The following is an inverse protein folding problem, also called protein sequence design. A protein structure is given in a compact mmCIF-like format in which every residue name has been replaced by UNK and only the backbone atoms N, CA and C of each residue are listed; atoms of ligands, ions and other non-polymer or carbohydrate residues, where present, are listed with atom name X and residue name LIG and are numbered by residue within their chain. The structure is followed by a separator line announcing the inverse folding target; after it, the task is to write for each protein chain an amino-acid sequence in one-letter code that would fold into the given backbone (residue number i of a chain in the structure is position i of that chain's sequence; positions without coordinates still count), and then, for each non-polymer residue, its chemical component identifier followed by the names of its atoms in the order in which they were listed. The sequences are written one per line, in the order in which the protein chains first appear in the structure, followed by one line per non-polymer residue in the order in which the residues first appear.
data_IF_691280035080
#
_entry.id   IF_691280035080
#
_cell.length_a   1.000
_cell.length_b   1.000
_cell.length_c   1.000
_cell.angle_alpha   90.00
_cell.angle_beta   90.00
_cell.angle_gamma   90.00
#
_symmetry.space_group_name_H-M   'P 1'
#
loop_
_entity.id
_entity.type
_entity.pdbx_description
1 polymer ?
#
# COMPACT_ATOMS: atom_id res chain seq x y z
N UNK A 1 -27.79 -13.15 22.92
CA UNK A 1 -26.60 -12.78 22.36
C UNK A 1 -26.13 -13.01 21.10
N UNK A 2 -25.31 -12.41 20.47
CA UNK A 2 -25.51 -12.88 19.53
C UNK A 2 -23.86 -13.68 19.48
N UNK A 3 -23.28 -14.69 18.43
CA UNK A 3 -22.11 -15.85 18.73
C UNK A 3 -21.10 -14.97 19.19
N UNK A 4 -19.96 -14.04 18.96
CA UNK A 4 -19.47 -12.87 18.83
C UNK A 4 -19.23 -12.47 20.72
N UNK A 5 -20.49 -12.30 21.13
CA UNK A 5 -21.02 -12.06 22.48
C UNK A 5 -20.60 -13.14 23.28
N UNK A 6 -20.66 -14.22 23.20
CA UNK A 6 -20.46 -15.82 23.56
C UNK A 6 -18.99 -15.54 23.71
N UNK A 7 -18.29 -15.37 22.35
CA UNK A 7 -17.43 -15.71 22.52
C UNK A 7 -16.18 -15.04 23.09
N UNK A 8 -16.54 -13.67 22.99
CA UNK A 8 -15.75 -12.40 24.24
C UNK A 8 -16.09 -12.85 25.60
N UNK A 9 -17.39 -13.40 25.83
CA UNK A 9 -16.90 -13.97 27.59
C UNK A 9 -16.59 -15.48 27.41
N UNK A 10 -16.01 -16.02 26.82
CA UNK A 10 -15.06 -17.09 26.79
C UNK A 10 -13.96 -16.68 26.83
N UNK A 11 -13.47 -16.09 25.96
CA UNK A 11 -11.86 -15.21 26.34
C UNK A 11 -11.83 -14.08 27.37
N UNK A 12 -12.70 -13.67 28.22
CA UNK A 12 -12.75 -13.19 29.26
C UNK A 12 -12.49 -14.35 30.32
N UNK A 13 -12.76 -15.54 30.14
CA UNK A 13 -12.86 -16.89 31.00
C UNK A 13 -11.77 -17.20 30.75
N UNK A 14 -11.04 -17.50 29.59
CA UNK A 14 -9.84 -17.83 30.05
C UNK A 14 -8.99 -16.94 30.86
N UNK A 15 -8.68 -17.62 31.96
CA UNK A 15 -7.39 -17.05 32.93
C UNK A 15 -6.09 -17.02 31.81
N UNK A 16 -6.03 -16.82 31.11
CA UNK A 16 -4.86 -16.09 30.69
C UNK A 16 -4.17 -14.78 30.99
N UNK A 17 -2.85 -15.18 31.64
CA UNK A 17 -2.21 -14.08 31.91
C UNK A 17 -2.58 -12.88 30.95
N UNK A 18 -2.31 -11.82 31.50
CA UNK A 18 -2.25 -10.29 30.55
C UNK A 18 -1.71 -10.69 29.25
N UNK A 19 -0.53 -11.21 29.20
CA UNK A 19 0.31 -11.16 27.72
C UNK A 19 -0.29 -12.27 26.98
N UNK A 20 -0.67 -13.32 27.75
CA UNK A 20 -0.78 -14.64 26.26
C UNK A 20 -2.14 -13.97 26.33
N UNK A 21 -3.22 -13.64 26.76
CA UNK A 21 -4.78 -12.31 25.65
C UNK A 21 -4.13 -11.44 24.82
N UNK A 22 -3.40 -10.92 25.07
CA UNK A 22 -2.77 -9.79 23.95
C UNK A 22 -2.22 -10.55 22.63
N UNK A 23 -1.24 -11.45 23.00
CA UNK A 23 -0.52 -12.28 22.18
C UNK A 23 -1.55 -12.77 21.05
N UNK A 24 -2.72 -13.93 21.63
CA UNK A 24 -3.93 -14.13 20.83
C UNK A 24 -4.82 -13.48 19.83
N UNK A 25 -4.96 -12.25 20.97
CA UNK A 25 -5.78 -11.00 19.99
C UNK A 25 -4.54 -10.49 18.68
N UNK A 26 -3.82 -10.51 18.98
CA UNK A 26 -2.59 -10.14 18.07
C UNK A 26 -2.61 -10.96 16.76
N UNK A 27 -2.28 -12.22 17.08
CA UNK A 27 -2.42 -13.69 15.93
C UNK A 27 -3.94 -13.20 15.26
N UNK A 28 -5.05 -13.31 16.14
CA UNK A 28 -6.42 -13.04 15.08
C UNK A 28 -6.40 -11.69 14.20
N UNK A 29 -5.77 -10.54 14.76
CA UNK A 29 -6.15 -9.68 14.12
C UNK A 29 -4.52 -9.79 12.54
N UNK A 30 -3.51 -10.39 12.71
CA UNK A 30 -2.85 -11.18 11.76
C UNK A 30 -3.64 -12.18 10.53
N UNK A 31 -4.29 -12.92 11.33
CA UNK A 31 -5.19 -13.84 10.44
C UNK A 31 -6.10 -13.11 9.56
N UNK A 32 -7.07 -12.13 10.23
CA UNK A 32 -7.73 -11.12 9.72
C UNK A 32 -6.71 -10.18 8.50
N UNK A 33 -6.33 -10.20 9.24
CA UNK A 33 -5.39 -8.73 8.01
C UNK A 33 -4.49 -9.60 7.11
N UNK A 34 -4.31 -10.43 7.14
CA UNK A 34 -3.39 -11.69 6.36
C UNK A 34 -4.55 -12.04 4.65
N UNK A 35 -5.67 -12.43 5.39
CA UNK A 35 -6.60 -12.45 4.55
C UNK A 35 -6.96 -11.23 4.01
N UNK A 36 -7.45 -10.19 4.67
CA UNK A 36 -7.20 -8.62 3.79
C UNK A 36 -6.27 -8.17 2.59
N UNK A 37 -5.27 -8.83 3.15
CA UNK A 37 -3.95 -8.77 2.16
C UNK A 37 -4.10 -9.51 1.03
N UNK A 38 -4.33 -10.35 0.98
CA UNK A 38 -4.90 -11.47 -0.17
C UNK A 38 -5.97 -10.78 -0.88
N UNK A 39 -7.26 -10.70 -0.28
CA UNK A 39 -8.50 -9.96 -1.11
C UNK A 39 -7.71 -8.90 -1.87
N UNK A 40 -7.30 -7.62 -0.75
CA UNK A 40 -6.79 -6.81 -1.65
C UNK A 40 -5.87 -6.91 -2.84
N UNK A 41 -4.61 -7.85 -2.98
CA UNK A 41 -3.92 -8.35 -3.64
C UNK A 41 -4.49 -8.58 -4.73
N UNK A 42 -6.00 -9.29 -4.85
CA UNK A 42 -6.72 -10.40 -5.42
C UNK A 42 -7.03 -9.38 -6.43
N UNK A 43 -7.58 -8.44 -6.00
CA UNK A 43 -8.77 -7.04 -6.41
C UNK A 43 -7.58 -6.13 -7.06
N UNK A 44 -6.34 -5.77 -6.69
CA UNK A 44 -5.56 -4.92 -7.65
C UNK A 44 -5.24 -5.97 -8.94
N UNK A 45 -4.90 -7.21 -8.97
CA UNK A 45 -4.55 -7.89 -9.99
C UNK A 45 -5.79 -8.12 -11.16
N UNK A 46 -6.74 -8.19 -10.40
CA UNK A 46 -8.64 -8.22 -11.20
C UNK A 46 -8.63 -6.93 -12.30
N UNK A 47 -8.72 -5.80 -11.18
CA UNK A 47 -8.83 -4.67 -11.62
C UNK A 47 -7.40 -4.26 -13.07
N UNK A 48 -6.27 -4.22 -12.82
CA UNK A 48 -5.21 -4.12 -13.19
C UNK A 48 -5.25 -5.13 -14.87
N UNK A 49 -6.17 -6.29 -14.32
CA UNK A 49 -5.81 -7.20 -15.79
C UNK A 49 -7.55 -6.37 -16.72
N UNK A 50 -8.21 -5.98 -15.74
CA UNK A 50 -9.54 -5.24 -16.57
C UNK A 50 -8.98 -3.99 -16.97
N UNK A 51 -8.91 -3.07 -16.22
CA UNK A 51 -8.51 -1.76 -16.93
C UNK A 51 -7.18 -1.43 -17.69
N UNK A 52 -6.03 -2.59 -17.68
CA UNK A 52 -4.93 -1.89 -18.42
C UNK A 52 -4.39 -3.31 -19.30
N UNK A 53 -4.77 -4.16 -19.17
CA UNK A 53 -4.27 -5.27 -20.40
C UNK A 53 -5.94 -5.68 -20.89
N UNK A 54 -6.84 -5.58 -20.68
CA UNK A 54 -8.08 -6.23 -21.62
C UNK A 54 -8.54 -4.61 -22.32
N UNK A 55 -8.46 -3.64 -21.29
CA UNK A 55 -8.68 -2.61 -22.55
C UNK A 55 -8.05 -1.42 -22.98
N UNK A 56 -6.61 -1.32 -22.05
CA UNK A 56 -5.45 -0.40 -23.14
C UNK A 56 -4.98 -1.75 -23.91
N UNK A 57 -4.77 -2.67 -23.56
CA UNK A 57 -3.24 -3.41 -24.26
C UNK A 57 -1.83 -3.66 -23.31
N UNK A 58 -1.93 -3.25 -21.95
CA UNK A 58 -0.81 -2.52 -21.75
C UNK A 58 -0.93 -3.49 -20.19
N UNK A 59 0.17 -4.39 -20.18
CA UNK A 59 0.42 -4.98 -18.84
C UNK A 59 1.85 -5.13 -18.01
N UNK A 60 1.29 -4.03 -16.96
CA UNK A 60 2.81 -3.68 -16.46
C UNK A 60 3.04 -4.90 -16.31
N UNK A 61 4.32 -5.09 -15.77
CA UNK A 61 5.42 -5.82 -14.85
C UNK A 61 5.37 -6.44 -14.11
N UNK A 62 5.17 -7.11 -12.83
CA UNK A 62 4.75 -7.26 -11.70
C UNK A 62 6.45 -8.34 -11.31
N UNK A 63 6.54 -8.01 -9.67
CA UNK A 63 7.88 -8.26 -9.65
C UNK A 63 7.97 -10.36 -9.19
N UNK A 64 8.93 -10.59 -9.67
CA UNK A 64 9.26 -11.96 -9.77
C UNK A 64 8.36 -12.89 -8.60
N UNK A 65 8.42 -12.56 -7.55
CA UNK A 65 7.70 -13.68 -6.36
C UNK A 65 6.31 -13.63 -6.13
N UNK A 66 5.41 -12.25 -7.20
CA UNK A 66 4.54 -12.10 -7.41
C UNK A 66 3.56 -12.80 -8.43
N UNK A 67 3.23 -14.12 -7.89
CA UNK A 67 2.47 -14.55 -9.34
C UNK A 67 1.53 -14.17 -10.20
N UNK A 68 1.14 -14.23 -11.62
CA UNK A 68 -0.03 -13.91 -11.81
C UNK A 68 -1.25 -14.51 -11.57
N UNK A 69 -2.32 -14.20 -11.40
CA UNK A 69 -3.81 -15.17 -11.17
C UNK A 69 -4.33 -14.60 -12.38
N UNK A 70 -4.30 -13.91 -13.69
CA UNK A 70 -5.01 -13.87 -14.59
C UNK A 70 -4.29 -14.05 -16.20
N UNK A 71 -5.03 -15.10 -16.98
CA UNK A 71 -4.01 -14.92 -18.20
C UNK A 71 -3.54 -13.68 -19.17
N UNK A 72 -2.84 -13.76 -20.15
CA UNK A 72 -2.06 -12.33 -20.56
C UNK A 72 -3.47 -12.71 -21.40
N UNK A 73 -3.90 -11.15 -21.91
CA UNK A 73 -5.25 -10.86 -22.75
C UNK A 73 -3.79 -10.65 -24.30
N UNK A 74 -4.67 -11.48 -25.28
CA UNK A 74 -3.79 -10.77 -27.14
C UNK A 74 -4.86 -9.47 -27.45
N UNK A 75 -4.70 -8.49 -26.53
CA UNK A 75 -5.52 -6.98 -27.15
C UNK A 75 -4.41 -5.90 -27.73
N UNK A 76 -4.69 -5.44 -28.82
CA UNK A 76 -4.08 -4.48 -29.44
C UNK A 76 -3.68 -3.06 -28.44
N UNK A 77 -2.36 -2.58 -28.40
CA UNK A 77 -2.22 -1.52 -27.77
C UNK A 77 -2.86 -0.35 -27.98
N UNK A 78 -3.26 0.40 -27.28
CA UNK A 78 -4.18 1.81 -27.19
C UNK A 78 -3.99 2.77 -26.66
N UNK A 79 -2.59 3.42 -27.35
CA UNK A 79 -2.14 4.28 -26.52
C UNK A 79 -3.21 5.42 -25.52
N UNK A 80 -4.23 5.70 -26.45
CA UNK A 80 -5.48 6.91 -26.54
C UNK A 80 -5.88 6.60 -25.65
N UNK A 81 -6.30 5.50 -24.90
CA UNK A 81 -7.12 5.09 -23.62
C UNK A 81 -6.15 5.29 -22.43
N UNK A 82 -4.76 5.37 -22.28
CA UNK A 82 -3.98 5.97 -21.10
C UNK A 82 -4.28 7.30 -20.51
N UNK A 83 -4.57 8.13 -21.21
CA UNK A 83 -5.41 9.48 -20.35
C UNK A 83 -6.63 9.16 -19.38
N UNK A 84 -7.28 8.51 -20.27
CA UNK A 84 -8.81 8.09 -19.86
C UNK A 84 -9.18 6.75 -19.16
N UNK A 85 -8.33 5.53 -18.69
CA UNK A 85 -9.15 4.76 -18.24
C UNK A 85 -8.40 5.13 -16.58
N UNK A 86 -7.19 5.61 -16.38
CA UNK A 86 -6.82 6.26 -15.00
C UNK A 86 -7.66 7.43 -14.69
N UNK A 87 -8.59 8.51 -15.41
CA UNK A 87 -9.51 8.90 -14.97
C UNK A 87 -11.01 8.49 -14.55
N UNK A 88 -11.10 7.49 -15.29
CA UNK A 88 -12.25 6.83 -14.46
C UNK A 88 -12.51 5.92 -13.81
N UNK A 89 -10.93 5.44 -13.19
CA UNK A 89 -10.50 4.76 -12.43
C UNK A 89 -10.90 5.67 -10.90
N UNK A 90 -10.08 6.47 -11.23
CA UNK A 90 -9.76 8.03 -10.06
C UNK A 90 -11.57 8.43 -9.66
N UNK A 91 -12.60 8.48 -10.51
CA UNK A 91 -13.85 8.80 -10.92
C UNK A 91 -14.47 7.72 -9.90
N UNK A 92 -14.19 6.43 -10.45
CA UNK A 92 -15.34 5.76 -9.45
C UNK A 92 -14.99 5.53 -8.07
N UNK A 93 -13.46 5.54 -8.05
CA UNK A 93 -12.92 5.42 -6.49
C UNK A 93 -13.40 6.77 -5.80
N UNK A 94 -13.47 8.26 -6.30
CA UNK A 94 -12.99 8.69 -5.69
C UNK A 94 -14.83 8.96 -5.34
N UNK A 95 -16.05 8.76 -5.93
CA UNK A 95 -17.21 8.41 -5.72
C UNK A 95 -17.18 7.45 -4.73
N UNK A 96 -16.61 6.13 -4.66
CA UNK A 96 -16.78 5.17 -3.66
C UNK A 96 -16.35 5.84 -2.23
N UNK A 97 -15.63 6.56 -2.28
CA UNK A 97 -14.83 6.97 -0.91
C UNK A 97 -16.05 8.52 -0.62
N UNK A 98 -15.98 9.31 -1.67
CA UNK A 98 -16.96 10.41 -1.40
C UNK A 98 -18.26 10.22 -0.38
N UNK A 99 -18.87 8.95 -0.94
CA UNK A 99 -20.17 8.31 -0.84
C UNK A 99 -20.26 7.66 0.58
N UNK A 100 -19.00 7.12 0.75
CA UNK A 100 -19.03 5.63 2.19
C UNK A 100 -18.14 5.90 3.04
N UNK A 101 -16.99 6.39 2.77
CA UNK A 101 -15.52 6.43 3.93
C UNK A 101 -14.89 7.77 3.66
N UNK A 102 -15.49 9.18 3.51
CA UNK A 102 -14.65 10.36 3.10
C UNK A 102 -12.74 9.81 3.75
N UNK A 103 -13.24 9.53 4.89
CA UNK A 103 -12.08 9.27 5.94
C UNK A 103 -10.73 7.98 5.33
N UNK A 104 -11.08 7.72 3.59
CA UNK A 104 -10.40 6.37 3.36
C UNK A 104 -9.71 7.51 1.98
N UNK A 105 -10.12 8.67 1.94
CA UNK A 105 -9.09 9.48 0.72
C UNK A 105 -7.25 10.04 1.08
N UNK A 106 -7.15 9.86 0.39
CA UNK A 106 -5.35 10.07 0.54
C UNK A 106 -4.75 8.65 0.36
N UNK A 107 -3.88 8.57 1.32
CA UNK A 107 -2.45 7.29 0.82
C UNK A 107 -3.23 6.54 1.84
N UNK A 108 -3.83 6.93 3.57
CA UNK A 108 -4.00 5.74 4.14
C UNK A 108 -3.14 5.90 5.38
N UNK A 109 -1.88 6.09 5.49
CA UNK A 109 -0.97 6.22 6.74
C UNK A 109 -1.65 7.36 7.78
N UNK A 110 -1.86 8.49 7.16
CA UNK A 110 -2.02 9.92 8.28
C UNK A 110 -3.36 9.28 8.65
N UNK A 111 -4.45 8.64 7.95
CA UNK A 111 -5.22 8.47 9.07
C UNK A 111 -5.74 7.34 9.79
N UNK A 112 -4.32 5.93 9.75
CA UNK A 112 -3.94 5.37 11.04
C UNK A 112 -3.25 5.90 12.40
N UNK A 113 -2.75 7.11 11.53
CA UNK A 113 -1.60 7.57 12.47
C UNK A 113 -2.67 8.92 13.51
N UNK A 114 -3.90 9.48 12.70
CA UNK A 114 -4.64 10.54 13.71
C UNK A 114 -5.85 9.26 14.44
N UNK A 115 -6.19 8.21 13.99
CA UNK A 115 -6.66 7.28 14.84
C UNK A 115 -6.34 6.63 16.00
N UNK A 116 -4.97 6.53 15.31
CA UNK A 116 -3.85 5.90 16.78
C UNK A 116 -4.18 6.90 18.13
N UNK A 117 -3.67 8.51 17.75
CA UNK A 117 -3.32 9.19 18.57
C UNK A 117 -4.57 10.63 19.22
N UNK A 118 -5.34 10.72 18.03
CA UNK A 118 -6.58 11.47 18.30
C UNK A 118 -7.46 11.13 18.72
N UNK A 119 -8.17 9.88 17.96
CA UNK A 119 -9.48 8.60 17.95
C UNK A 119 -9.22 7.49 18.64
N UNK A 120 -8.70 7.72 19.85
CA UNK A 120 -7.98 6.47 20.45
C UNK A 120 -8.08 5.12 20.02
N UNK A 121 -7.59 4.85 18.80
CA UNK A 121 -7.57 3.70 18.11
C UNK A 121 -8.96 3.75 17.35
N UNK A 122 -9.87 4.18 17.09
CA UNK A 122 -11.16 4.02 16.74
C UNK A 122 -10.73 4.45 15.07
N UNK A 123 -11.59 3.47 14.61
CA UNK A 123 -11.61 3.56 12.46
C UNK A 123 -12.78 2.68 12.48
N UNK A 124 -13.55 3.40 11.61
CA UNK A 124 -15.30 2.59 11.46
C UNK A 124 -14.70 1.65 10.50
N UNK A 125 -15.76 0.34 10.70
CA UNK A 125 -15.67 -0.61 9.98
C UNK A 125 -15.79 -0.51 8.40
N UNK A 126 -16.27 0.15 8.43
CA UNK A 126 -16.82 0.69 6.48
C UNK A 126 -15.48 0.94 5.63
N UNK A 127 -14.57 1.53 6.74
CA UNK A 127 -13.27 2.20 6.01
C UNK A 127 -12.59 1.11 5.33
N UNK A 128 -12.05 -0.09 6.11
CA UNK A 128 -10.87 -0.83 5.57
C UNK A 128 -11.83 -1.57 4.08
N UNK A 129 -13.07 -1.81 4.14
CA UNK A 129 -13.39 -2.30 2.84
C UNK A 129 -13.88 -0.90 2.01
N UNK A 130 -13.84 0.11 2.06
CA UNK A 130 -14.11 0.66 1.21
C UNK A 130 -12.49 1.39 0.55
N UNK A 131 -11.50 1.44 1.46
CA UNK A 131 -9.68 1.62 1.03
C UNK A 131 -9.59 0.32 0.39
N UNK A 132 -9.84 -0.97 0.38
CA UNK A 132 -9.50 -1.84 -0.26
C UNK A 132 -9.86 -1.34 -1.96
N UNK A 133 -11.21 -1.51 -1.73
CA UNK A 133 -12.05 -1.32 -3.04
C UNK A 133 -11.50 0.02 -3.70
N UNK A 134 -11.41 0.55 -3.27
CA UNK A 134 -10.95 2.10 -4.04
C UNK A 134 -9.57 2.23 -4.28
N UNK A 135 -8.59 1.93 -3.46
CA UNK A 135 -6.83 1.57 -3.89
C UNK A 135 -7.16 0.82 -5.25
N UNK A 136 -8.16 -0.46 -4.88
CA UNK A 136 -7.90 -1.11 -6.28
C UNK A 136 -8.21 -0.96 -7.59
N UNK A 137 -9.38 -0.22 -7.31
CA UNK A 137 -9.44 0.59 -8.65
C UNK A 137 -8.56 1.64 -8.91
N UNK A 138 -8.71 2.23 -8.38
CA UNK A 138 -7.15 3.78 -8.50
C UNK A 138 -6.25 3.11 -9.10
N UNK A 139 -5.36 1.73 -8.24
CA UNK A 139 -4.05 1.33 -8.91
C UNK A 139 -4.36 0.68 -9.80
N UNK A 140 -5.66 -0.56 -10.11
CA UNK A 140 -5.67 -0.78 -11.30
C UNK A 140 -6.16 -0.58 -12.44
N UNK A 141 -6.86 0.54 -12.39
CA UNK A 141 -6.81 1.08 -13.76
C UNK A 141 -5.55 2.38 -13.97
N UNK A 142 -4.55 2.00 -13.61
CA UNK A 142 -3.49 2.75 -13.70
C UNK A 142 -3.12 4.30 -12.69
N UNK A 143 -3.34 4.41 -12.18
CA UNK A 143 -3.38 5.44 -10.93
C UNK A 143 -1.85 5.42 -10.28
N UNK A 144 -1.14 6.33 -10.25
CA UNK A 144 0.34 5.85 -9.76
C UNK A 144 0.12 6.26 -8.61
N UNK A 145 0.68 5.31 -7.42
CA UNK A 145 1.17 4.68 -6.08
C UNK A 145 1.73 3.17 -5.69
N UNK A 146 1.78 3.64 -4.34
CA UNK A 146 2.41 2.10 -3.90
C UNK A 146 1.17 1.26 -3.14
N UNK A 147 1.21 0.59 -2.63
CA UNK A 147 0.02 -0.66 -1.51
C UNK A 147 0.46 -0.26 0.22
N UNK A 148 1.11 0.11 -0.05
CA UNK A 148 1.77 0.55 1.48
C UNK A 148 0.83 1.29 2.91
N UNK A 149 0.13 2.18 2.10
CA UNK A 149 -0.94 3.37 2.84
C UNK A 149 -1.90 2.80 2.64
N UNK A 150 -2.73 2.29 1.83
CA UNK A 150 -4.14 1.62 1.44
C UNK A 150 -4.04 0.02 2.75
N UNK A 151 -2.91 -0.76 2.06
CA UNK A 151 -2.45 -2.06 2.97
C UNK A 151 -2.40 -1.60 4.53
N UNK A 152 -1.56 -0.75 5.29
CA UNK A 152 -1.78 -0.11 6.78
C UNK A 152 -2.81 0.41 6.90
N UNK A 153 -3.92 1.42 6.51
CA UNK A 153 -4.84 1.43 6.79
C UNK A 153 -5.87 0.35 6.69
N UNK A 154 -5.87 -0.38 5.81
CA UNK A 154 -6.95 -1.79 6.08
C UNK A 154 -6.58 -2.45 7.10
N UNK A 155 -5.22 -3.07 7.93
CA UNK A 155 -4.77 -3.63 8.32
C UNK A 155 -5.07 -2.88 9.98
N UNK A 156 -5.07 -1.81 9.76
CA UNK A 156 -5.35 -1.17 11.01
C UNK A 156 -6.72 -0.83 11.40
N UNK A 157 -7.45 -0.83 10.37
CA UNK A 157 -9.08 -0.68 10.59
C UNK A 157 -9.94 -2.08 10.64
N UNK A 158 -9.06 -3.34 10.90
CA UNK A 158 -9.52 -4.38 10.87
C UNK A 158 -8.77 -4.58 12.34
N UNK A 159 -7.85 -3.77 12.70
CA UNK A 159 -7.53 -4.22 14.17
C UNK A 159 -8.66 -3.53 15.20
N UNK A 160 -8.26 -2.41 14.68
CA UNK A 160 -9.86 -1.36 15.66
C UNK A 160 -10.98 -2.11 15.56
N UNK A 161 -11.56 -2.50 14.27
CA UNK A 161 -12.65 -3.14 14.58
C UNK A 161 -12.55 -4.43 15.44
N UNK A 162 -12.06 -5.34 15.33
CA UNK A 162 -12.09 -6.43 16.67
C UNK A 162 -11.52 -5.65 18.02
N UNK A 163 -11.01 -5.01 18.48
CA UNK A 163 -10.82 -3.80 19.40
C UNK A 163 -12.00 -3.85 20.07
N UNK A 164 -13.09 -2.85 19.09
CA UNK A 164 -14.22 -2.46 19.55
C UNK A 164 -15.32 -3.22 20.10
N UNK A 165 -15.08 -4.66 19.07
CA UNK A 165 -16.07 -5.50 19.19
C UNK A 165 -16.20 -6.51 20.52
N UNK A 166 -15.10 -6.46 21.24
CA UNK A 166 -14.71 -6.80 22.24
C UNK A 166 -14.67 -5.91 23.51
N UNK A 167 -14.88 -4.96 22.99
CA UNK A 167 -15.17 -3.64 24.00
C UNK A 167 -13.49 -3.20 24.56
N UNK A 168 -12.99 -3.39 23.82
CA UNK A 168 -11.32 -3.49 24.88
C UNK A 168 -10.81 -1.96 25.24
N UNK A 169 -10.34 -1.69 26.19
CA UNK A 169 -9.83 -0.09 26.68
C UNK A 169 -9.04 1.19 25.59
N UNK A 170 -9.03 1.83 25.37
CA UNK A 170 -8.27 2.72 24.50
C UNK A 170 -6.90 2.12 24.12
N UNK A 171 -5.84 2.08 24.92
CA UNK A 171 -4.74 1.28 25.50
C UNK A 171 -4.46 0.25 24.45
N UNK A 172 -5.24 -1.06 24.50
CA UNK A 172 -5.00 -1.99 24.57
C UNK A 172 -5.56 -1.95 22.52
N UNK A 173 -6.90 -1.17 22.38
CA UNK A 173 -7.12 -0.91 20.82
C UNK A 173 -6.17 -0.08 19.78
N UNK A 174 -5.45 1.04 20.21
CA UNK A 174 -4.36 1.77 20.09
C UNK A 174 -3.15 0.24 19.56
N UNK A 175 -2.49 -0.48 20.75
CA UNK A 175 -1.88 -1.70 20.27
C UNK A 175 -2.83 -2.49 19.03
N UNK A 176 -3.57 -3.10 18.80
CA UNK A 176 -4.23 -3.87 17.97
C UNK A 176 -4.41 -3.24 16.57
N UNK A 177 -4.35 -1.90 16.51
CA UNK A 177 -4.30 -1.04 15.34
C UNK A 177 -3.11 -1.12 15.01
N UNK A 178 -2.20 -0.62 15.55
CA UNK A 178 -0.40 -1.11 15.51
C UNK A 178 -0.36 -2.19 14.78
N UNK A 179 -0.69 -3.33 15.60
CA UNK A 179 -0.37 -5.25 15.22
C UNK A 179 -0.87 -4.94 13.52
N UNK A 180 -2.23 -4.38 13.71
CA UNK A 180 -3.04 -4.32 12.07
C UNK A 180 -2.13 -3.33 11.19
N UNK A 181 -1.39 -2.71 11.30
CA UNK A 181 -0.62 -2.12 10.52
C UNK A 181 0.27 -2.90 9.94
N UNK A 182 1.18 -3.19 11.13
CA UNK A 182 2.71 -4.27 11.00
C UNK A 182 2.13 -5.44 9.89
N UNK A 183 0.80 -6.00 10.44
CA UNK A 183 0.27 -7.48 9.76
C UNK A 183 -0.18 -7.09 8.37
N UNK A 184 -0.42 -5.99 8.14
CA UNK A 184 -1.04 -5.06 7.05
C UNK A 184 0.19 -5.34 5.96
N UNK A 185 1.47 -4.42 6.02
CA UNK A 185 2.45 -4.23 5.22
C UNK A 185 3.51 -5.71 5.50
N UNK A 186 3.78 -5.90 6.26
CA UNK A 186 4.31 -7.30 6.60
C UNK A 186 4.21 -8.41 5.61
N UNK A 187 2.88 -8.67 5.48
CA UNK A 187 1.95 -10.00 4.89
C UNK A 187 2.28 -9.55 3.30
N UNK A 188 2.05 -8.54 3.02
CA UNK A 188 1.92 -8.12 1.49
C UNK A 188 2.96 -7.93 0.61
N UNK A 189 4.18 -7.47 1.82
CA UNK A 189 5.76 -7.30 1.01
C UNK A 189 6.54 -8.47 1.60
N UNK A 190 5.76 -9.79 1.83
CA UNK A 190 6.55 -10.84 2.63
C UNK A 190 7.61 -10.90 3.92
N UNK A 191 7.75 -9.53 4.52
CA UNK A 191 8.68 -8.76 5.35
C UNK A 191 8.01 -8.83 6.65
N UNK A 192 7.76 -9.75 7.44
CA UNK A 192 7.29 -9.87 9.23
C UNK A 192 8.14 -9.00 9.91
N UNK A 193 9.26 -9.04 10.14
CA UNK A 193 10.23 -8.52 10.75
C UNK A 193 10.40 -6.44 10.55
N UNK A 194 10.36 -6.70 8.82
CA UNK A 194 9.88 -5.39 8.69
C UNK A 194 8.60 -4.42 9.06
N UNK A 195 7.70 -5.15 8.64
CA UNK A 195 6.06 -4.50 8.81
C UNK A 195 5.90 -4.28 10.51
N UNK A 196 6.72 -5.12 11.05
CA UNK A 196 6.63 -4.81 12.67
C UNK A 196 7.36 -3.77 12.78
N UNK A 197 8.10 -3.37 12.67
CA UNK A 197 9.08 -2.04 12.71
C UNK A 197 8.55 -0.97 12.50
N UNK A 198 7.91 -1.24 10.63
CA UNK A 198 7.23 -0.32 10.11
C UNK A 198 6.09 0.29 11.32
N UNK A 199 5.21 -0.82 12.03
CA UNK A 199 4.27 -0.62 12.71
C UNK A 199 4.51 0.28 14.03
N UNK A 200 6.10 0.23 15.01
CA UNK A 200 6.09 0.90 15.65
C UNK A 200 7.02 2.52 15.26
N UNK A 201 7.63 2.46 13.99
CA UNK A 201 8.25 3.98 13.76
C UNK A 201 6.73 4.83 12.63
N UNK A 202 6.16 4.38 11.81
CA UNK A 202 5.15 4.95 11.08
C UNK A 202 4.35 5.60 11.87
N UNK A 203 3.95 5.31 13.42
CA UNK A 203 2.85 5.71 14.30
C UNK A 203 3.54 6.94 15.63
N UNK A 204 4.88 6.97 15.63
CA UNK A 204 5.66 7.99 15.74
C UNK A 204 6.18 9.24 14.96
N UNK A 205 6.29 10.12 15.98
CA UNK A 205 7.24 11.62 14.93
C UNK A 205 8.70 11.62 15.80
N UNK A 206 8.44 10.60 17.29
CA UNK A 206 10.22 10.43 17.12
C UNK A 206 10.69 9.63 17.39
N UNK A 207 12.32 9.01 17.69
CA UNK A 207 12.33 7.69 17.45
C UNK A 207 12.15 6.74 18.47
N UNK A 208 11.63 7.24 19.63
CA UNK A 208 11.19 6.14 20.94
C UNK A 208 9.99 4.91 20.57
N UNK A 209 11.07 4.07 20.28
CA UNK A 209 9.85 2.81 20.31
C UNK A 209 8.99 3.00 21.22
N UNK A 210 8.10 2.52 21.01
CA UNK A 210 6.89 1.81 21.98
C UNK A 210 7.31 0.30 22.16
N UNK A 211 8.34 -0.38 22.92
CA UNK A 211 8.23 -1.53 23.20
C UNK A 211 7.06 -2.34 23.50
N UNK A 212 5.76 -1.16 23.63
CA UNK A 212 4.59 -2.27 24.03
C UNK A 212 4.06 -2.62 22.36
N UNK A 213 4.41 -2.08 21.56
CA UNK A 213 3.79 -2.23 19.96
C UNK A 213 4.52 -3.42 19.55
N UNK A 214 5.84 -2.88 19.65
CA UNK A 214 6.84 -4.10 18.58
C UNK A 214 6.72 -5.46 18.51
N UNK A 215 6.36 -6.35 20.62
CA UNK A 215 6.08 -7.77 20.06
C UNK A 215 4.51 -8.28 19.28
N UNK A 216 3.53 -7.47 19.94
CA UNK A 216 2.21 -7.54 19.17
C UNK A 216 1.91 -7.50 17.74
N UNK A 217 3.04 -6.39 17.10
CA UNK A 217 2.96 -5.98 15.63
C UNK A 217 4.19 -7.21 15.45
N UNK A 218 4.78 -7.52 15.96
CA UNK A 218 5.68 -8.72 14.94
C UNK A 218 4.94 -10.54 14.93
N UNK A 219 3.98 -10.31 16.48
CA UNK A 219 3.51 -11.71 16.06
C UNK A 219 2.35 -11.76 15.48
N UNK A 220 1.73 -10.60 14.83
CA UNK A 220 0.47 -10.61 14.27
C UNK A 220 0.87 -9.91 13.01
N UNK A 221 2.46 -9.51 12.60
CA UNK A 221 3.00 -9.60 11.15
C UNK A 221 3.23 -10.94 10.87
N UNK A 222 3.72 -11.73 11.92
CA UNK A 222 4.47 -13.28 11.39
C UNK A 222 3.25 -14.06 10.95
N UNK A 223 1.65 -13.73 11.78
CA UNK A 223 1.05 -14.76 11.55
C UNK A 223 0.28 -14.37 10.30
N UNK A 224 -0.33 -13.19 9.84
CA UNK A 224 0.04 -12.35 8.73
C UNK A 224 0.74 -13.11 7.12
N UNK A 225 1.65 -13.27 7.63
CA UNK A 225 2.81 -13.10 6.69
C UNK A 225 3.10 -14.43 6.06
N UNK A 226 2.28 -15.84 7.00
CA UNK A 226 1.83 -17.33 6.82
C UNK A 226 0.64 -17.31 6.16
N UNK A 227 -0.66 -16.37 6.92
CA UNK A 227 -1.76 -16.85 5.76
C UNK A 227 -1.89 -15.91 3.78
N UNK A 228 -1.13 -14.71 4.29
CA UNK A 228 -0.65 -14.36 2.98
C UNK A 228 -0.13 -15.70 2.19
N UNK A 229 1.46 -15.97 2.37
CA UNK A 229 1.77 -17.00 1.73
C UNK A 229 1.75 -18.28 1.84
N UNK A 230 0.74 -18.73 2.52
CA UNK A 230 0.07 -20.02 2.10
C UNK A 230 -0.93 -19.84 0.48
N UNK A 231 -1.28 -18.58 -0.01
CA UNK A 231 -1.65 -18.45 -1.18
C UNK A 231 -0.78 -18.13 -2.05
N UNK A 232 -0.30 -17.20 -1.98
CA UNK A 232 0.78 -16.37 -3.10
C UNK A 232 2.48 -17.20 -2.50
N UNK A 233 2.74 -18.31 -1.76
CA UNK A 233 3.97 -18.39 -1.75
C UNK A 233 4.88 -18.24 -0.76
N UNK A 234 6.26 -18.72 -0.28
CA UNK A 234 7.48 -17.88 0.69
C UNK A 234 8.31 -17.39 0.39
N UNK A 235 8.24 -17.72 -1.76
CA UNK A 235 9.19 -16.97 -1.65
C UNK A 235 9.44 -15.39 -1.47
N UNK A 236 10.60 -14.69 -1.73
CA UNK A 236 10.80 -13.03 -1.71
C UNK A 236 10.02 -12.54 -2.70
N UNK A 237 9.42 -11.38 -2.32
CA UNK A 237 8.91 -10.28 -3.48
C UNK A 237 9.67 -10.04 -4.38
N UNK A 238 11.14 -9.40 -4.33
CA UNK A 238 11.95 -9.52 -5.54
C UNK A 238 12.83 -10.45 -5.36
N UNK A 239 13.57 -10.66 -7.02
CA UNK A 239 14.55 -11.92 -7.25
C UNK A 239 15.60 -10.60 -7.15
N UNK A 240 16.90 -11.05 -6.24
CA UNK A 240 18.44 -10.07 -6.49
C UNK A 240 18.90 -10.77 -6.59
N UNK A 241 19.90 -10.71 -7.70
CA UNK A 241 21.14 -10.87 -7.75
C UNK A 241 21.89 -11.22 -6.36
N UNK A 242 23.26 -12.30 -6.54
CA UNK A 242 24.06 -12.66 -5.18
C UNK A 242 25.20 -11.36 -5.66
N UNK A 243 24.83 -10.28 -4.13
CA UNK A 243 26.07 -9.40 -3.81
C UNK A 243 26.60 -10.00 -2.93
N UNK A 244 27.99 -9.87 -3.11
CA UNK A 244 28.74 -9.84 -2.43
C UNK A 244 29.80 -8.75 -1.54
N UNK A 245 29.91 -8.04 -0.63
CA UNK A 245 30.51 -7.29 0.21
C UNK A 245 32.09 -7.48 -0.50
N UNK A 246 32.92 -6.60 -1.56
CA UNK A 246 34.20 -7.12 -1.15
C UNK A 246 35.20 -6.22 -0.70
N UNK A 247 35.16 -5.23 -0.81
CA UNK A 247 35.82 -3.88 -0.28
C UNK A 247 35.57 -2.72 0.53
N UNK A 248 36.14 -2.28 1.02
CA UNK A 248 35.49 -0.90 1.85
C UNK A 248 35.33 0.38 1.14
N UNK A 249 35.82 0.35 -0.02
CA UNK A 249 35.51 1.45 -0.65
C UNK A 249 34.16 1.18 -1.43
N UNK A 250 33.62 0.06 -1.53
CA UNK A 250 32.20 0.23 -2.03
C UNK A 250 31.16 1.30 -0.97
N UNK A 251 31.70 1.78 0.54
CA UNK A 251 30.65 2.39 0.88
C UNK A 251 30.69 4.08 0.52
N UNK A 252 32.03 4.64 -0.47
CA UNK A 252 31.66 5.31 -0.87
C UNK A 252 30.67 5.55 -1.83
N UNK A 253 30.63 4.83 -2.78
CA UNK A 253 29.10 5.05 -3.51
C UNK A 253 27.77 4.62 -2.63
N UNK A 254 27.69 3.88 -1.92
CA UNK A 254 27.06 4.07 -1.33
C UNK A 254 25.92 5.05 -0.37
N UNK A 255 27.35 5.84 -0.12
CA UNK A 255 27.09 7.08 0.38
C UNK A 255 26.63 8.14 0.02
N UNK A 256 26.94 8.01 -1.45
CA UNK A 256 26.69 9.11 -2.88
C UNK A 256 24.87 8.54 -2.92
N UNK A 257 24.59 7.41 -2.92
CA UNK A 257 23.40 7.05 -3.31
C UNK A 257 22.64 7.51 -2.20
N UNK A 258 22.96 7.24 -1.02
CA UNK A 258 22.46 7.66 0.01
C UNK A 258 21.89 9.20 0.22
N UNK A 259 22.80 10.07 0.02
CA UNK A 259 22.44 11.52 -0.15
C UNK A 259 21.52 12.10 -1.59
N UNK A 260 22.04 10.76 -2.85
CA UNK A 260 21.20 11.05 -3.67
C UNK A 260 19.96 10.73 -3.40
N UNK A 261 19.55 9.71 -2.63
CA UNK A 261 17.95 9.72 -2.04
C UNK A 261 17.28 10.29 -1.40
N UNK A 262 17.85 10.39 -0.25
CA UNK A 262 17.88 11.70 0.54
C UNK A 262 17.47 13.25 -0.34
N UNK A 263 17.60 13.64 -1.05
CA UNK A 263 17.39 14.59 -1.65
C UNK A 263 16.14 14.32 -2.24
N UNK A 264 16.05 13.10 -3.54
CA UNK A 264 14.93 12.83 -4.23
C UNK A 264 13.30 12.98 -3.17
N UNK A 265 14.12 12.43 -1.94
CA UNK A 265 12.72 11.96 -1.14
C UNK A 265 12.40 13.59 -0.99
N UNK A 266 13.10 14.11 -0.54
CA UNK A 266 13.20 15.64 -0.04
C UNK A 266 12.20 16.23 -1.28
N UNK A 267 12.42 16.44 -1.86
CA UNK A 267 12.03 17.10 -3.40
C UNK A 267 10.53 15.79 -3.76
N UNK A 268 10.48 14.62 -3.58
CA UNK A 268 8.81 14.46 -3.43
C UNK A 268 8.25 14.47 -2.42
N UNK A 269 8.28 14.67 -1.22
CA UNK A 269 7.55 15.36 -0.53
C UNK A 269 7.08 16.66 -0.81
N UNK A 270 8.24 17.75 -1.32
CA UNK A 270 8.07 19.14 -1.43
C UNK A 270 6.69 19.27 -2.42
N UNK A 271 6.66 18.33 -3.81
CA UNK A 271 5.82 18.38 -4.82
C UNK A 271 4.92 17.17 -4.44
N UNK A 272 4.95 16.73 -3.44
CA UNK A 272 3.84 16.17 -3.53
C UNK A 272 2.94 16.76 -2.56
N UNK A 273 2.72 17.27 -1.45
CA UNK A 273 2.41 18.84 -0.45
C UNK A 273 2.31 19.46 -1.05
N UNK A 274 2.81 19.83 -2.28
CA UNK A 274 2.39 21.41 -3.46
C UNK A 274 1.28 20.85 -4.23
N UNK A 275 1.04 19.49 -4.92
CA UNK A 275 -0.30 19.15 -5.62
C UNK A 275 -1.31 18.99 -4.44
N UNK A 276 -1.12 18.53 -3.23
CA UNK A 276 -1.93 18.24 -1.99
C UNK A 276 -2.44 19.46 -1.95
N UNK A 277 -1.83 20.59 -1.68
CA UNK A 277 -2.52 22.17 -1.01
C UNK A 277 -3.03 22.67 -2.13
N UNK A 278 -2.88 22.44 -3.35
CA UNK A 278 -3.56 23.10 -4.62
C UNK A 278 -4.56 22.65 -4.73
N UNK A 279 -4.85 21.17 -4.44
CA UNK A 279 -5.62 20.40 -4.87
C UNK A 279 -6.93 20.52 -3.95
N UNK A 280 -6.66 20.75 -2.45
CA UNK A 280 -7.25 21.38 -1.14
C UNK A 280 -7.66 22.18 -1.17
N UNK A 281 -7.45 23.49 -1.91
CA UNK A 281 -8.08 24.73 -2.38
C UNK A 281 -9.43 24.95 -3.28
N UNK A 282 -9.08 24.03 -4.49
CA UNK A 282 -10.36 23.72 -5.26
C UNK A 282 -11.49 23.18 -4.81
N UNK A 283 -12.31 24.01 -4.54
CA UNK A 283 -13.56 23.78 -4.39
C UNK A 283 -15.09 22.58 -5.08
N UNK A 284 -13.82 21.66 -5.88
CA UNK A 284 -14.35 20.53 -6.44
C UNK A 284 -14.66 19.15 -5.21
N UNK A 285 -15.72 18.27 -5.72
CA UNK A 285 -16.04 16.90 -5.12
C UNK A 285 -14.86 16.49 -5.26
N UNK A 286 -14.24 15.13 -3.97
CA UNK A 286 -13.41 14.44 -4.34
C UNK A 286 -13.52 13.71 -5.51
N UNK A 287 -14.49 13.10 -5.91
CA UNK A 287 -14.56 12.03 -7.11
C UNK A 287 -14.03 12.89 -8.16
N UNK A 288 -14.52 14.31 -8.79
CA UNK A 288 -13.68 15.00 -9.67
C UNK A 288 -12.71 15.33 -9.73
N UNK A 289 -11.63 15.52 -8.45
CA UNK A 289 -10.22 15.76 -7.89
C UNK A 289 -9.56 14.70 -8.16
N UNK A 290 -9.57 12.97 -7.73
CA UNK A 290 -9.44 12.09 -8.15
C UNK A 290 -9.70 11.65 -9.94
N UNK A 291 -10.84 12.08 -10.47
CA UNK A 291 -10.94 12.08 -12.37
C UNK A 291 -9.52 12.64 -12.51
N UNK A 292 -9.22 13.93 -12.32
CA UNK A 292 -8.44 15.19 -12.79
C UNK A 292 -7.03 14.59 -12.33
N UNK A 293 -6.86 14.08 -11.53
CA UNK A 293 -5.48 13.59 -11.00
C UNK A 293 -5.17 12.29 -11.76
N UNK A 294 -6.17 11.24 -12.16
CA UNK A 294 -6.16 10.20 -13.00
C UNK A 294 -5.49 10.69 -14.32
N UNK A 295 -6.11 11.51 -14.82
CA UNK A 295 -6.26 12.09 -16.22
C UNK A 295 -4.89 12.85 -16.82
N UNK A 296 -4.39 13.46 -15.47
CA UNK A 296 -3.14 14.29 -15.91
C UNK A 296 -2.27 12.78 -15.27
N UNK A 297 -1.96 11.79 -14.27
CA UNK A 297 -1.28 10.79 -14.29
C UNK A 297 -1.52 9.95 -16.01
N UNK A 298 -2.13 10.11 -16.28
CA UNK A 298 -2.49 9.24 -17.69
C UNK A 298 -1.49 10.00 -18.93
N UNK A 299 -2.31 11.41 -18.58
CA UNK A 299 -1.23 12.40 -19.89
C UNK A 299 -0.02 12.29 -19.65
N UNK A 300 0.77 12.29 -18.87
CA UNK A 300 1.93 12.05 -17.83
C UNK A 300 2.61 11.01 -18.89
N UNK A 301 2.13 9.96 -18.55
CA UNK A 301 2.62 8.32 -19.11
C UNK A 301 2.33 8.08 -20.44
N UNK A 302 1.29 8.45 -21.07
CA UNK A 302 1.40 8.70 -22.10
C UNK A 302 2.45 10.18 -22.95
N UNK A 303 3.23 10.38 -22.55
CA UNK A 303 3.70 12.10 -23.40
C UNK A 303 5.55 11.01 -22.72
N UNK A 304 5.63 10.62 -21.70
CA UNK A 304 6.86 9.77 -21.64
C UNK A 304 6.97 8.98 -22.34
N UNK A 305 6.06 7.71 -22.66
CA UNK A 305 6.01 6.30 -23.70
C UNK A 305 5.81 6.97 -25.20
N UNK A 306 5.24 8.37 -25.71
CA UNK A 306 5.73 8.79 -26.98
C UNK A 306 7.14 9.50 -26.93
N UNK A 307 7.58 10.07 -25.98
CA UNK A 307 9.10 10.50 -26.15
C UNK A 307 10.06 9.73 -26.06
N UNK A 308 9.88 8.53 -25.37
CA UNK A 308 10.64 7.57 -25.38
C UNK A 308 10.60 6.29 -25.98
N UNK A 309 9.21 6.45 -26.64
CA UNK A 309 9.08 4.71 -27.18
C UNK A 309 9.50 3.73 -26.98
N UNK A 310 9.13 3.48 -25.19
CA UNK A 310 9.56 2.36 -24.80
C UNK A 310 8.62 2.26 -23.93
N UNK A 311 7.98 0.95 -23.44
CA UNK A 311 6.83 0.33 -22.98
C UNK A 311 7.15 0.49 -21.49
N UNK A 312 8.69 0.54 -21.25
CA UNK A 312 8.90 0.38 -19.47
C UNK A 312 8.68 1.76 -19.03
N UNK A 313 8.27 3.13 -19.66
CA UNK A 313 8.01 4.88 -19.76
C UNK A 313 6.56 4.53 -19.02
N UNK A 314 5.60 3.54 -19.36
CA UNK A 314 4.34 3.35 -18.53
C UNK A 314 4.76 2.81 -17.44
N UNK A 315 5.42 2.30 -16.60
CA UNK A 315 5.72 1.54 -15.40
C UNK A 315 5.71 2.83 -14.57
N UNK A 316 5.46 4.23 -14.93
CA UNK A 316 4.89 5.43 -13.98
C UNK A 316 3.48 5.15 -13.88
N UNK A 317 2.66 3.96 -14.14
CA UNK A 317 1.66 3.89 -13.93
C UNK A 317 1.24 2.43 -12.92
N UNK A 318 0.21 2.79 -12.18
CA UNK A 318 0.07 1.91 -11.08
C UNK A 318 0.92 1.26 -10.49
N UNK A 319 1.44 0.14 -9.39
CA UNK A 319 2.62 0.47 -8.88
C UNK A 319 4.16 0.61 -9.00
N UNK A 320 4.11 0.08 -10.45
CA UNK A 320 5.78 0.17 -10.89
C UNK A 320 6.81 -0.87 -10.21
N UNK A 321 6.39 -2.30 -9.86
CA UNK A 321 7.34 -2.98 -9.21
C UNK A 321 8.12 -3.54 -10.19
N UNK A 322 7.74 -3.47 -11.48
CA UNK A 322 8.13 -4.14 -12.01
C UNK A 322 9.56 -3.84 -12.88
N UNK A 323 9.67 -2.59 -12.64
CA UNK A 323 10.66 -1.55 -13.16
C UNK A 323 11.90 -1.97 -12.43
N UNK A 324 11.11 -2.08 -11.03
CA UNK A 324 12.19 -2.12 -9.81
C UNK A 324 13.11 -3.24 -10.00
N UNK A 325 11.96 -4.40 -10.07
CA UNK A 325 12.78 -6.25 -10.60
C UNK A 325 13.49 -6.40 -12.01
N UNK A 326 13.42 -5.18 -12.55
CA UNK A 326 14.37 -5.37 -14.22
C UNK A 326 15.43 -4.52 -14.03
N UNK A 327 15.42 -3.30 -12.65
CA UNK A 327 16.38 -2.37 -12.34
C UNK A 327 17.15 -3.53 -11.79
N UNK A 328 16.70 -3.77 -10.86
CA UNK A 328 17.52 -5.04 -9.90
C UNK A 328 18.40 -5.93 -10.83
N UNK A 329 17.57 -6.48 -12.09
CA UNK A 329 18.50 -7.27 -12.33
C UNK A 329 19.48 -6.76 -13.95
N UNK A 330 19.11 -5.36 -14.21
CA UNK A 330 20.09 -4.72 -15.29
C UNK A 330 19.63 -4.72 -16.55
N UNK A 331 18.01 -4.80 -16.44
CA UNK A 331 17.58 -5.22 -17.99
C UNK A 331 17.14 -3.89 -18.48
N UNK A 332 16.57 -2.75 -17.54
CA UNK A 332 16.23 -1.24 -17.76
C UNK A 332 17.45 -0.59 -17.94
N UNK A 333 17.43 0.17 -19.45
CA UNK A 333 18.83 1.08 -19.30
C UNK A 333 18.55 2.36 -18.10
N UNK A 334 19.59 2.81 -17.61
CA UNK A 334 19.30 4.39 -16.36
C UNK A 334 19.12 5.30 -17.10
N UNK A 335 18.77 5.80 -18.35
CA UNK A 335 17.84 6.78 -18.72
C UNK A 335 16.66 6.60 -18.55
N UNK A 336 16.10 5.52 -19.27
CA UNK A 336 14.68 5.01 -18.87
C UNK A 336 14.37 4.67 -17.31
N UNK A 337 15.51 4.52 -16.78
CA UNK A 337 14.87 4.43 -15.08
C UNK A 337 14.71 5.68 -14.49
N UNK A 338 15.82 6.55 -14.92
CA UNK A 338 15.35 7.95 -14.40
C UNK A 338 14.53 8.45 -15.06
N UNK A 339 13.93 8.33 -16.07
CA UNK A 339 12.58 8.88 -16.36
C UNK A 339 11.35 8.62 -16.01
N UNK A 340 11.50 7.13 -15.68
CA UNK A 340 10.49 6.85 -15.10
C UNK A 340 10.52 6.95 -13.49
N UNK A 341 11.69 7.28 -12.70
CA UNK A 341 11.80 7.88 -11.55
C UNK A 341 10.79 9.16 -11.15
N UNK A 342 11.48 10.00 -12.41
CA UNK A 342 11.04 11.59 -12.02
C UNK A 342 9.53 11.36 -13.02
N UNK A 343 8.86 10.64 -14.07
CA UNK A 343 7.50 10.24 -13.64
C UNK A 343 6.94 9.86 -13.59
N UNK A 344 7.25 9.24 -12.03
CA UNK A 344 6.23 8.66 -10.75
C UNK A 344 6.51 9.48 -9.67
N UNK A 345 7.31 10.35 -9.44
CA UNK A 345 7.69 11.57 -8.54
C UNK A 345 6.21 12.44 -8.87
N UNK A 346 5.86 12.59 -10.21
CA UNK A 346 4.98 13.65 -10.49
C UNK A 346 3.90 13.02 -10.95
N UNK A 347 3.80 11.50 -11.18
CA UNK A 347 2.22 10.91 -11.26
C UNK A 347 1.57 10.35 -9.85
N UNK A 348 2.62 10.03 -9.08
CA UNK A 348 2.16 9.52 -7.51
C UNK A 348 1.51 10.84 -6.92
N UNK A 349 1.99 12.19 -7.15
CA UNK A 349 1.39 13.44 -6.67
C UNK A 349 0.19 13.50 -7.23
N UNK A 350 -0.06 13.56 -8.63
CA UNK A 350 -1.34 13.80 -9.19
C UNK A 350 -2.29 12.76 -8.72
N UNK A 351 -2.12 11.79 -8.42
CA UNK A 351 -3.16 10.19 -8.30
C UNK A 351 -3.21 10.40 -7.13
N UNK A 352 -2.68 10.33 -5.96
CA UNK A 352 -2.86 10.37 -4.26
C UNK A 352 -2.92 11.63 -3.52
N UNK A 353 -2.08 12.91 -3.76
CA UNK A 353 -2.25 14.07 -3.20
C UNK A 353 -3.26 14.76 -3.56
#
# INVERSE_FOLDING_TARGET
MTPLRRFATEVEKLELHSVGRTLFLCSMVGVVAGCGAILFQILCQAASQLFLADLIGYRPSGPAGEPELFAAAEVPFRAWLIPVIPAIGGLLAGLLVQRFAPEAAGHGTDEAVDAFHRRNGLIRGRVPIIKTIASALTLGSGGSGGREGPIAQIGAGFGSFLARRLALPARERRILLAAGVGAGVGSIFRAPLAGALFAAEVLYSDPEFESEVIIPAAIATIVAYCVFSLKFGFASLFATPRFEFRSAWELLPYTALAVAVALASGLFVKVFYAVHERSSRLSLPIAIKAMLGGFVTGVIALALYLGSNSFHALDVLSFGYGSIQDAMLGRIPWAILLLVAGGKLLTTAFSVG
#
